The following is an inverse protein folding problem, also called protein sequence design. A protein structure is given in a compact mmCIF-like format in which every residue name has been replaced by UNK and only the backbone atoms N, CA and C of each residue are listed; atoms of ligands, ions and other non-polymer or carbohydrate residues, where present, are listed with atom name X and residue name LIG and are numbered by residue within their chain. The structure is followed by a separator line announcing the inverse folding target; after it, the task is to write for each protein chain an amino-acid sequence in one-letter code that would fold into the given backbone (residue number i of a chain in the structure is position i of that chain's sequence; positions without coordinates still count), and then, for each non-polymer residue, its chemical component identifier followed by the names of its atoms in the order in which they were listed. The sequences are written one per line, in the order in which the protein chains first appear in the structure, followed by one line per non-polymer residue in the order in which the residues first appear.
data_IF_100165939591
#
_entry.id   IF_100165939591
#
_cell.length_a   1.000
_cell.length_b   1.000
_cell.length_c   1.000
_cell.angle_alpha   90.00
_cell.angle_beta   90.00
_cell.angle_gamma   90.00
#
_symmetry.space_group_name_H-M   'P 1'
#
loop_
_entity.id
_entity.type
_entity.pdbx_description
1 polymer ?
#
# COMPACT_ATOMS: atom_id res chain seq x y z
N UNK A 1 -2.08 20.46 5.67
CA UNK A 1 -2.17 18.68 6.80
C UNK A 1 -2.06 17.59 5.27
N UNK A 2 -1.72 17.40 4.45
CA UNK A 2 -1.95 16.54 2.86
C UNK A 2 -0.60 15.54 3.21
N UNK A 3 -0.05 15.31 4.34
CA UNK A 3 0.97 13.99 4.98
C UNK A 3 0.71 13.18 5.09
N UNK A 4 -1.08 13.01 5.73
CA UNK A 4 -1.60 11.56 5.84
C UNK A 4 -2.11 11.10 5.10
N UNK A 5 -2.22 11.10 3.81
CA UNK A 5 -2.65 10.71 2.57
C UNK A 5 -1.72 9.74 2.11
N UNK A 6 -0.35 10.37 1.98
CA UNK A 6 0.72 8.78 1.27
C UNK A 6 1.18 8.01 2.18
N UNK A 7 0.91 8.22 3.21
CA UNK A 7 1.56 7.18 4.02
C UNK A 7 0.73 6.03 4.05
N UNK A 8 -0.75 6.18 3.99
CA UNK A 8 -1.72 5.25 4.03
C UNK A 8 -1.86 4.80 2.51
N UNK A 9 -1.65 5.45 1.14
CA UNK A 9 -1.28 5.03 0.19
C UNK A 9 -0.31 3.67 -0.18
N UNK A 10 0.73 3.74 0.62
CA UNK A 10 1.84 3.11 1.24
C UNK A 10 1.51 1.83 1.69
N UNK A 11 0.93 1.97 2.82
CA UNK A 11 0.06 0.54 3.04
C UNK A 11 -1.04 -0.22 2.90
N UNK A 12 -1.58 0.40 1.77
CA UNK A 12 -2.29 -0.38 1.11
C UNK A 12 -1.95 -1.28 0.23
N UNK A 13 -0.42 -0.49 -0.61
CA UNK A 13 0.11 -0.76 -2.01
C UNK A 13 1.03 -2.46 -0.95
N UNK A 14 1.30 -2.11 0.37
CA UNK A 14 2.12 -3.39 0.85
C UNK A 14 1.03 -4.06 1.09
N UNK A 15 -0.01 -4.17 1.68
CA UNK A 15 -1.22 -5.21 1.76
C UNK A 15 -1.66 -5.91 0.88
N UNK A 16 -1.95 -5.32 -0.62
CA UNK A 16 -1.62 -5.65 -1.95
C UNK A 16 -0.85 -6.82 -2.66
N UNK A 17 0.67 -6.01 -2.17
CA UNK A 17 1.71 -6.63 -2.30
C UNK A 17 1.87 -8.32 -1.31
N UNK A 18 1.66 -8.17 -0.15
CA UNK A 18 1.72 -9.21 1.06
C UNK A 18 0.59 -10.41 0.36
N UNK A 19 -0.54 -10.20 -0.15
CA UNK A 19 -1.35 -10.63 -0.19
C UNK A 19 -1.44 -11.59 -1.78
N UNK A 20 -0.53 -10.92 -2.80
CA UNK A 20 -0.41 -11.35 -3.85
C UNK A 20 0.84 -12.34 -4.20
N UNK A 21 2.16 -12.26 -2.77
CA UNK A 21 3.09 -12.90 -2.34
C UNK A 21 2.60 -14.13 -1.87
N UNK A 22 1.21 -13.81 -1.18
CA UNK A 22 0.89 -15.01 -0.04
C UNK A 22 0.35 -16.15 -0.76
N UNK A 23 -0.15 -15.80 -1.76
CA UNK A 23 -1.17 -16.87 -2.79
C UNK A 23 0.18 -16.73 -3.79
N UNK A 24 1.20 -16.42 -4.04
CA UNK A 24 2.08 -16.90 -5.34
C UNK A 24 1.37 -16.36 -6.75
N UNK A 25 0.90 -15.19 -6.73
CA UNK A 25 0.37 -15.00 -7.39
C UNK A 25 0.32 -13.17 -7.98
N UNK A 26 0.67 -12.47 -9.35
CA UNK A 26 0.99 -11.28 -9.68
C UNK A 26 -0.50 -10.26 -9.43
N UNK A 27 -1.62 -10.86 -8.45
CA UNK A 27 -2.74 -10.52 -8.75
C UNK A 27 -3.12 -11.03 -7.31
N UNK A 28 -4.46 -9.84 -6.30
CA UNK A 28 -5.13 -10.06 -5.41
C UNK A 28 -6.71 -10.26 -5.53
N UNK A 29 -7.31 -10.89 -5.23
CA UNK A 29 -8.90 -9.98 -4.70
C UNK A 29 -9.29 -10.21 -3.57
N UNK A 30 -8.88 -9.40 -3.01
CA UNK A 30 -9.56 -9.09 -1.30
C UNK A 30 -10.50 -8.38 -1.68
N UNK A 31 -11.79 -8.40 -0.78
CA UNK A 31 -12.67 -7.76 -0.68
C UNK A 31 -12.25 -6.63 0.63
N UNK A 32 -13.06 -5.53 0.15
CA UNK A 32 -12.94 -4.15 -0.01
C UNK A 32 -12.83 -3.60 2.26
N UNK A 33 -13.67 -4.94 2.80
CA UNK A 33 -14.06 -5.47 3.61
C UNK A 33 -12.60 -5.66 4.69
N UNK A 34 -11.74 -6.90 3.99
CA UNK A 34 -10.76 -7.08 4.20
C UNK A 34 -9.23 -6.65 4.50
N UNK A 35 -9.59 -5.75 3.13
CA UNK A 35 -8.49 -4.45 3.28
C UNK A 35 -8.35 -3.57 4.32
N UNK A 36 -9.47 -3.10 4.37
CA UNK A 36 -9.75 -2.55 5.97
C UNK A 36 -9.66 -3.05 6.90
N UNK A 37 -10.07 -4.43 7.35
CA UNK A 37 -9.42 -5.08 8.33
C UNK A 37 -8.09 -5.10 9.06
N UNK A 38 -7.41 -5.84 7.74
CA UNK A 38 -5.60 -5.67 7.72
C UNK A 38 -5.02 -4.42 7.88
N UNK A 39 -5.59 -3.16 7.40
CA UNK A 39 -5.28 -1.89 7.72
C UNK A 39 -5.15 -1.72 9.45
N UNK A 40 -6.44 -1.66 9.70
CA UNK A 40 -6.89 -1.56 11.06
C UNK A 40 -5.85 -2.42 12.41
N UNK A 41 -5.92 -4.04 11.53
CA UNK A 41 -5.00 -4.84 12.94
C UNK A 41 -3.49 -4.30 12.41
N UNK A 42 -3.29 -3.87 11.27
CA UNK A 42 -1.56 -3.83 11.52
C UNK A 42 -0.88 -2.50 11.68
N UNK A 43 -1.76 -1.21 10.93
CA UNK A 43 -1.19 -0.29 11.42
C UNK A 43 -2.28 0.80 12.37
N UNK A 44 -3.35 -0.21 12.57
CA UNK A 44 -4.68 1.26 13.66
C UNK A 44 -5.25 1.80 12.81
N UNK A 45 -5.32 2.03 11.67
CA UNK A 45 -5.60 3.04 10.54
C UNK A 45 -7.08 2.74 10.34
N UNK A 46 -8.15 2.88 10.95
CA UNK A 46 -9.35 3.18 10.46
C UNK A 46 -9.76 4.37 9.13
N UNK A 47 -10.53 3.49 8.20
CA UNK A 47 -10.83 4.39 6.96
C UNK A 47 -12.04 4.11 6.63
N UNK A 48 -12.51 5.19 5.96
CA UNK A 48 -14.05 4.30 5.14
C UNK A 48 -13.74 3.94 4.07
N UNK A 49 -14.41 3.32 3.49
CA UNK A 49 -14.82 2.32 1.94
C UNK A 49 -14.66 3.56 1.04
N UNK A 50 -14.88 4.65 1.36
CA UNK A 50 -15.08 5.58 0.33
C UNK A 50 -13.29 6.49 0.30
N UNK A 51 -12.92 6.49 0.99
CA UNK A 51 -11.38 7.19 1.20
C UNK A 51 -10.72 6.14 0.81
N UNK A 52 -10.90 4.30 1.39
CA UNK A 52 -10.14 3.46 0.35
C UNK A 52 -10.08 3.33 -1.35
N UNK A 53 -11.53 3.75 -1.51
CA UNK A 53 -11.36 4.23 -3.06
C UNK A 53 -10.84 4.82 -3.38
N UNK A 54 -10.61 6.02 -2.73
CA UNK A 54 -9.55 7.57 -3.38
C UNK A 54 -8.16 6.65 -3.39
N UNK A 55 -7.85 6.46 -2.36
CA UNK A 55 -6.59 5.90 -2.14
C UNK A 55 -5.98 4.43 -3.02
N UNK A 56 -6.96 3.85 -3.35
CA UNK A 56 -6.89 2.85 -4.52
C UNK A 56 -6.65 3.79 -6.34
N UNK A 57 -7.50 4.65 -6.09
CA UNK A 57 -7.74 5.55 -7.22
C UNK A 57 -6.19 5.90 -7.73
N UNK A 58 -5.65 6.23 -6.36
CA UNK A 58 -4.03 7.48 -6.45
C UNK A 58 -3.41 6.43 -6.92
N UNK A 59 -3.45 5.16 -6.60
CA UNK A 59 -2.54 4.20 -6.58
C UNK A 59 -2.33 3.80 -8.38
N UNK A 60 -3.48 3.51 -8.25
CA UNK A 60 -3.90 3.08 -10.01
C UNK A 60 -3.42 4.26 -11.06
N UNK A 61 -3.32 5.58 -10.59
CA UNK A 61 -3.19 6.69 -11.50
C UNK A 61 -1.91 7.06 -11.52
N UNK A 62 -0.86 6.33 -10.34
CA UNK A 62 0.39 6.23 -10.66
C UNK A 62 0.82 4.65 -10.84
N UNK A 63 0.57 4.32 -11.60
CA UNK A 63 0.82 3.23 -12.57
C UNK A 63 1.21 2.00 -11.55
N UNK A 64 0.91 2.14 -10.14
CA UNK A 64 1.19 1.06 -8.95
C UNK A 64 0.56 -0.10 -9.17
N UNK A 65 -0.72 -0.06 -9.77
CA UNK A 65 -1.46 -0.94 -9.64
C UNK A 65 -2.76 -0.81 -10.85
N UNK A 66 -3.25 -1.49 -11.48
CA UNK A 66 -4.21 -1.95 -11.95
C UNK A 66 -5.86 -2.65 -11.26
N UNK A 67 -6.52 -2.54 -11.53
CA UNK A 67 -8.00 -3.43 -10.91
C UNK A 67 -8.88 -3.34 -12.20
N UNK A 68 -9.20 -4.96 -12.25
CA UNK A 68 -9.97 -5.55 -12.66
C UNK A 68 -11.43 -5.74 -12.29
N UNK A 69 -12.65 -5.24 -12.76
CA UNK A 69 -13.65 -5.78 -11.65
C UNK A 69 -14.33 -7.31 -12.93
N UNK A 70 -14.57 -8.43 -11.99
CA UNK A 70 -15.25 -9.28 -12.66
C UNK A 70 -16.95 -9.52 -12.64
N UNK A 71 -17.20 -9.50 -13.65
CA UNK A 71 -18.69 -9.66 -13.78
C UNK A 71 -18.89 -11.11 -14.01
N UNK A 72 -19.92 -12.05 -13.79
CA UNK A 72 -20.17 -13.07 -14.16
C UNK A 72 -22.07 -12.97 -14.91
N UNK A 73 -22.35 -13.44 -15.77
CA UNK A 73 -23.63 -13.40 -16.35
C UNK A 73 -24.33 -14.66 -15.37
N UNK A 74 -25.46 -14.19 -14.17
CA UNK A 74 -25.84 -15.38 -13.91
C UNK A 74 -26.94 -16.15 -14.62
N UNK A 75 -27.48 -17.25 -13.92
CA UNK A 75 -28.33 -17.97 -14.85
C UNK A 75 -29.58 -17.34 -14.92
N UNK A 76 -30.35 -16.52 -13.92
CA UNK A 76 -31.24 -15.74 -14.07
C UNK A 76 -30.92 -14.77 -15.31
N UNK A 77 -30.00 -14.58 -16.19
CA UNK A 77 -29.59 -13.49 -17.10
C UNK A 77 -29.54 -11.83 -16.38
N UNK A 78 -29.16 -12.19 -14.89
CA UNK A 78 -28.87 -11.10 -14.10
C UNK A 78 -27.21 -10.89 -14.23
N UNK A 79 -26.89 -9.78 -14.25
CA UNK A 79 -25.24 -9.52 -13.85
C UNK A 79 -24.85 -9.77 -12.30
N UNK A 80 -23.94 -10.92 -12.05
CA UNK A 80 -23.74 -10.59 -10.55
C UNK A 80 -21.86 -10.34 -10.18
N UNK A 81 -21.39 -9.52 -9.81
CA UNK A 81 -20.46 -8.51 -9.30
C UNK A 81 -19.62 -9.40 -8.29
N UNK A 82 -18.60 -10.05 -9.22
CA UNK A 82 -17.42 -10.53 -8.46
C UNK A 82 -16.71 -9.60 -7.67
N UNK A 83 -15.48 -10.35 -6.69
CA UNK A 83 -14.61 -9.38 -6.23
C UNK A 83 -13.53 -8.24 -7.07
N UNK A 84 -13.22 -7.56 -6.86
CA UNK A 84 -12.00 -6.74 -7.90
C UNK A 84 -10.84 -7.68 -7.72
N UNK A 85 -10.46 -7.63 -8.95
CA UNK A 85 -8.83 -8.00 -9.11
C UNK A 85 -8.12 -6.85 -8.92
N UNK A 86 -7.19 -6.81 -8.35
CA UNK A 86 -5.88 -5.84 -7.97
C UNK A 86 -4.26 -6.70 -8.47
N UNK A 87 -4.05 -5.68 -9.59
CA UNK A 87 -2.70 -6.71 -9.93
C UNK A 87 -2.09 -5.44 -9.43
N UNK A 88 -0.87 -5.76 -9.44
CA UNK A 88 0.64 -5.05 -8.47
C UNK A 88 1.05 -5.04 -10.00
N UNK A 89 1.79 -3.79 -10.00
CA UNK A 89 2.44 -3.97 -11.49
C UNK A 89 4.10 -3.51 -10.83
N UNK A 90 5.21 -3.95 -11.86
CA UNK A 90 6.11 -4.21 -11.66
C UNK A 90 6.65 -2.60 -10.38
N UNK A 91 6.32 -1.26 -11.38
CA UNK A 91 6.83 0.03 -10.72
C UNK A 91 6.22 -0.34 -9.32
N UNK A 92 4.73 -0.86 -9.22
CA UNK A 92 4.54 -0.95 -7.50
C UNK A 92 5.71 -1.44 -6.40
N UNK A 93 6.03 -3.28 -7.47
CA UNK A 93 7.25 -3.23 -6.49
C UNK A 93 7.99 -2.75 -6.12
N UNK A 94 9.20 -2.50 -7.56
CA UNK A 94 9.81 -1.47 -7.47
C UNK A 94 9.85 -0.28 -6.18
N UNK A 95 8.89 0.35 -6.59
CA UNK A 95 8.47 1.33 -5.74
C UNK A 95 8.56 1.10 -3.64
N UNK A 96 8.00 -0.38 -3.82
CA UNK A 96 7.66 -0.49 -2.13
C UNK A 96 9.66 -1.06 -1.98
N UNK A 97 10.37 -1.78 -2.88
CA UNK A 97 11.84 -2.30 -2.58
C UNK A 97 12.60 -0.93 -2.20
N UNK A 98 12.04 0.65 -3.20
CA UNK A 98 13.12 1.70 -2.79
C UNK A 98 12.84 2.58 -1.40
N UNK A 99 11.77 2.23 -0.78
CA UNK A 99 11.27 2.72 0.36
C UNK A 99 11.83 1.59 1.10
N UNK A 100 11.84 0.90 1.63
CA UNK A 100 12.88 -0.28 2.18
C UNK A 100 13.74 -0.41 2.10
N UNK A 101 14.58 0.06 1.14
CA UNK A 101 16.23 0.43 1.18
C UNK A 101 15.97 1.60 2.22
N UNK A 102 15.36 3.05 1.71
CA UNK A 102 15.50 3.87 2.76
C UNK A 102 15.25 3.79 4.30
N UNK A 103 14.37 3.25 4.16
CA UNK A 103 14.41 2.29 5.78
C UNK A 103 15.32 1.66 6.15
N UNK A 104 16.19 0.96 5.62
CA UNK A 104 17.11 -0.06 5.38
C UNK A 104 18.22 1.16 5.87
N UNK A 105 18.60 2.25 5.43
CA UNK A 105 19.32 3.15 5.16
C UNK A 105 19.33 3.89 6.44
N UNK A 106 17.86 4.39 7.27
CA UNK A 106 18.29 5.08 8.10
C UNK A 106 18.41 4.08 9.39
N UNK A 107 18.21 3.01 9.28
CA UNK A 107 18.97 2.24 10.27
C UNK A 107 17.47 1.09 11.19
N UNK A 108 16.48 1.43 10.56
CA UNK A 108 15.30 1.18 10.79
C UNK A 108 14.99 -0.15 10.25
N UNK A 109 15.53 -1.05 11.44
CA UNK A 109 15.22 -2.66 10.57
C UNK A 109 14.15 -2.95 11.45
N UNK A 110 13.22 -3.07 9.75
CA UNK A 110 11.49 -3.60 9.46
C UNK A 110 11.93 -4.89 10.21
N UNK A 111 11.59 -4.69 12.02
CA UNK A 111 11.39 -5.77 12.26
C UNK A 111 10.05 -6.70 11.70
N UNK A 112 9.98 -7.74 11.52
CA UNK A 112 9.06 -8.55 10.26
C UNK A 112 8.51 -9.46 11.80
N UNK A 113 7.77 -9.07 12.48
CA UNK A 113 7.09 -9.50 12.91
C UNK A 113 5.57 -10.45 12.55
N UNK A 114 6.68 -11.38 11.97
CA UNK A 114 5.82 -13.14 11.78
C UNK A 114 5.13 -12.96 13.13
N UNK A 115 3.42 -12.88 12.88
CA UNK A 115 2.83 -13.05 13.73
C UNK A 115 1.43 -13.51 13.17
N UNK A 116 1.44 -14.05 12.30
CA UNK A 116 0.14 -14.49 11.50
C UNK A 116 0.17 -15.83 12.76
N UNK A 117 -0.50 -16.15 13.54
CA UNK A 117 -0.92 -17.54 14.24
C UNK A 117 -0.01 -18.64 14.91
N UNK A 118 0.65 -18.56 15.93
CA UNK A 118 1.01 -19.36 17.35
C UNK A 118 1.77 -18.94 18.10
N UNK A 119 1.93 -19.74 19.35
CA UNK A 119 1.82 -19.49 20.84
C UNK A 119 3.22 -19.20 20.77
N UNK A 120 3.61 -18.59 22.20
CA UNK A 120 5.25 -18.46 23.24
C UNK A 120 6.18 -17.40 22.83
N UNK A 121 6.58 -17.47 23.80
CA UNK A 121 7.77 -16.89 24.28
C UNK A 121 7.46 -14.91 23.88
N UNK A 122 7.35 -14.09 24.99
CA UNK A 122 7.97 -12.80 24.76
C UNK A 122 9.42 -12.86 25.47
N UNK A 123 10.20 -12.87 24.33
CA UNK A 123 11.79 -12.78 24.87
C UNK A 123 11.64 -10.99 24.57
N UNK A 124 12.16 -10.64 25.29
CA UNK A 124 13.20 -9.40 25.58
C UNK A 124 13.90 -9.44 24.78
N UNK A 125 13.78 -7.77 23.92
CA UNK A 125 14.99 -7.55 23.46
C UNK A 125 14.81 -5.64 23.87
N UNK A 126 15.56 -5.04 24.73
CA UNK A 126 15.89 -3.73 25.01
C UNK A 126 16.99 -3.07 24.12
N UNK A 127 16.09 -1.99 22.98
CA UNK A 127 16.77 -1.83 22.02
C UNK A 127 16.79 -0.55 21.32
N UNK A 128 16.83 -0.20 21.91
CA UNK A 128 17.21 1.50 21.83
C UNK A 128 16.23 2.40 20.44
N UNK A 129 15.41 2.91 20.73
CA UNK A 129 14.56 3.83 20.07
C UNK A 129 15.22 4.80 19.97
N UNK A 130 15.91 5.19 18.75
CA UNK A 130 16.25 6.35 18.12
C UNK A 130 15.15 7.03 17.34
N UNK A 131 14.07 8.25 18.18
CA UNK A 131 13.17 8.95 18.13
C UNK A 131 13.31 9.51 16.50
N UNK A 132 13.64 9.01 14.94
CA UNK A 132 13.32 9.70 14.44
C UNK A 132 12.88 10.80 13.82
N UNK A 133 13.09 11.84 13.59
CA UNK A 133 11.87 12.98 13.60
C UNK A 133 11.11 12.93 12.82
N UNK A 134 9.91 12.82 12.42
CA UNK A 134 8.74 12.35 11.58
C UNK A 134 8.92 12.99 10.18
N UNK A 135 9.67 14.54 11.01
CA UNK A 135 9.28 15.54 9.59
C UNK A 135 10.93 14.81 8.69
N UNK A 136 12.10 14.21 9.20
CA UNK A 136 13.21 14.14 8.20
C UNK A 136 12.33 12.91 7.52
N UNK A 137 11.77 11.62 7.48
CA UNK A 137 11.46 10.32 7.45
C UNK A 137 10.09 10.88 6.30
N UNK A 138 9.47 12.41 6.43
CA UNK A 138 8.57 12.37 5.56
C UNK A 138 9.65 13.95 4.26
N UNK A 139 10.57 14.30 4.97
CA UNK A 139 11.39 14.71 3.36
C UNK A 139 12.08 14.02 2.31
N UNK A 140 12.59 12.51 3.23
CA UNK A 140 13.50 11.73 2.52
C UNK A 140 12.31 10.75 1.36
N UNK A 141 11.16 10.78 2.18
CA UNK A 141 9.74 9.87 1.51
C UNK A 141 9.57 10.87 -0.34
N UNK A 142 9.63 12.23 0.21
CA UNK A 142 9.11 13.12 -0.76
C UNK A 142 9.94 13.50 -1.64
N UNK A 143 11.05 13.33 -1.16
CA UNK A 143 12.36 13.11 -2.44
C UNK A 143 11.99 12.11 -3.67
N UNK A 144 12.10 10.68 -2.83
CA UNK A 144 12.13 9.18 -3.55
C UNK A 144 10.39 9.76 -4.63
N UNK A 145 9.33 10.18 -3.97
CA UNK A 145 8.19 10.52 -4.23
C UNK A 145 8.68 11.28 -5.87
N UNK A 146 9.38 12.36 -5.67
CA UNK A 146 9.85 13.20 -6.50
C UNK A 146 10.33 12.56 -7.88
N UNK A 147 11.13 11.94 -7.20
CA UNK A 147 12.27 10.85 -8.15
C UNK A 147 11.43 10.15 -8.85
N UNK A 148 10.64 10.05 -8.32
CA UNK A 148 9.58 7.92 -9.03
C UNK A 148 8.69 8.50 -9.76
N UNK A 149 8.10 10.12 -9.31
CA UNK A 149 7.09 10.69 -10.39
C UNK A 149 7.70 11.56 -11.03
N UNK A 150 8.82 12.28 -10.96
CA UNK A 150 9.42 13.76 -11.34
C UNK A 150 10.19 13.13 -12.94
N UNK A 151 11.41 11.89 -12.50
CA UNK A 151 11.93 11.62 -13.80
C UNK A 151 11.30 10.86 -15.27
N UNK A 152 10.75 12.24 -16.04
CA UNK A 152 10.12 10.75 -17.64
C UNK A 152 9.21 12.03 -18.16
N UNK A 153 10.13 12.62 -18.98
CA UNK A 153 9.61 13.98 -19.79
C UNK A 153 8.48 13.86 -20.92
N UNK A 154 7.59 14.74 -21.16
CA UNK A 154 6.69 14.92 -22.19
C UNK A 154 4.92 14.10 -21.95
N UNK A 155 4.53 15.17 -20.99
CA UNK A 155 2.90 15.39 -21.47
C UNK A 155 2.39 14.69 -20.57
N UNK A 156 2.31 14.52 -18.98
CA UNK A 156 0.56 14.06 -18.14
C UNK A 156 0.53 15.04 -16.99
N UNK A 157 -0.53 15.71 -16.98
CA UNK A 157 -1.06 16.68 -16.06
C UNK A 157 -0.45 16.16 -14.85
N UNK A 158 -0.70 17.20 -13.67
CA UNK A 158 -0.41 17.08 -12.64
C UNK A 158 -0.86 16.11 -11.44
N UNK A 159 0.14 15.38 -11.14
CA UNK A 159 -0.57 14.68 -10.16
C UNK A 159 -1.85 15.22 -9.42
N UNK A 160 -2.92 14.64 -9.39
CA UNK A 160 -4.14 14.83 -8.75
C UNK A 160 -4.70 14.04 -7.80
N UNK A 161 -3.95 13.73 -6.60
CA UNK A 161 -4.03 13.42 -5.91
C UNK A 161 -3.78 14.54 -4.30
N UNK A 162 -3.20 15.83 -5.07
CA UNK A 162 -2.80 17.40 -4.39
C UNK A 162 -4.33 17.83 -4.09
N UNK A 163 -5.37 17.75 -4.84
CA UNK A 163 -6.76 18.74 -4.88
C UNK A 163 -7.46 17.68 -4.58
N UNK A 164 -8.53 18.61 -2.80
CA UNK A 164 -9.11 18.04 -1.76
C UNK A 164 -9.16 17.85 -1.10
#
# INVERSE_FOLDING_TARGET
MQKSNTIKNMYILEILIFLCRKNKKHYCFPTQKKILEILKRRWGVRVSRRTLNRYLGCLEREGLIKRVRRHKKGEDGKIKFGSTLYFVLQRGFRFLSRVGEVFRSIGWVWRRKEKLGMERGVADVQGGERLIDREELSRRMKGLIRDLFGGGGKGRRASPCEAQ
#
